data_IF_402867803636
#
_entry.id   IF_402867803636
#
_cell.length_a   1.000
_cell.length_b   1.000
_cell.length_c   1.000
_cell.angle_alpha   90.00
_cell.angle_beta   90.00
_cell.angle_gamma   90.00
#
_symmetry.space_group_name_H-M   'P 1'
#
loop_
_entity.id
_entity.type
_entity.pdbx_description
1 polymer ?
#
# COMPACT_ATOMS: atom_id res chain seq x y z
N UNK A 1 -7.71 -5.50 12.84
CA UNK A 1 -8.62 -5.65 13.83
C UNK A 1 -9.80 -6.60 13.13
N UNK A 2 -10.17 -7.07 11.98
CA UNK A 2 -11.40 -7.87 11.69
C UNK A 2 -10.61 -9.48 11.06
N UNK A 3 -9.38 -9.26 10.60
CA UNK A 3 -8.96 -10.73 10.72
C UNK A 3 -8.67 -11.07 12.15
N UNK A 4 -7.98 -10.62 12.60
CA UNK A 4 -7.24 -10.86 14.45
C UNK A 4 -8.96 -11.35 14.96
N UNK A 5 -10.23 -10.80 15.03
CA UNK A 5 -11.21 -11.01 15.30
C UNK A 5 -12.14 -12.63 14.63
N UNK A 6 -11.73 -12.80 13.81
CA UNK A 6 -12.25 -14.01 13.41
C UNK A 6 -11.65 -14.57 13.67
N UNK A 7 -10.12 -14.75 13.80
CA UNK A 7 -9.02 -15.95 14.79
C UNK A 7 -9.78 -16.16 16.04
N UNK A 8 -9.78 -14.54 16.71
CA UNK A 8 -10.00 -15.01 18.38
C UNK A 8 -11.65 -15.84 18.57
N UNK A 9 -12.37 -15.34 17.51
CA UNK A 9 -13.70 -16.23 17.33
C UNK A 9 -13.90 -18.04 17.10
N UNK A 10 -12.85 -18.14 16.21
CA UNK A 10 -12.71 -19.91 16.14
C UNK A 10 -11.57 -20.29 17.61
N UNK A 11 -10.97 -19.87 17.81
CA UNK A 11 -10.75 -20.17 19.27
C UNK A 11 -11.20 -20.14 20.04
N UNK A 12 -12.16 -19.33 20.75
CA UNK A 12 -12.98 -19.37 21.53
C UNK A 12 -14.45 -20.29 20.92
N UNK A 13 -14.44 -21.14 20.02
CA UNK A 13 -15.10 -22.29 19.90
C UNK A 13 -14.46 -23.37 20.03
N UNK A 14 -13.12 -23.46 19.90
CA UNK A 14 -12.45 -24.68 20.12
C UNK A 14 -12.28 -25.28 18.29
N UNK A 15 -12.13 -24.73 17.28
CA UNK A 15 -12.13 -24.75 15.74
C UNK A 15 -10.71 -24.76 15.39
N UNK A 16 -10.12 -24.33 16.21
CA UNK A 16 -8.47 -24.52 15.80
C UNK A 16 -8.04 -26.04 16.36
N UNK A 17 -7.38 -26.53 15.27
CA UNK A 17 -6.37 -27.60 15.42
C UNK A 17 -7.66 -29.05 15.54
N UNK A 18 -8.79 -28.99 14.97
CA UNK A 18 -9.40 -29.77 14.78
C UNK A 18 -10.21 -30.15 13.14
N UNK A 19 -10.11 -31.36 12.61
CA UNK A 19 -10.35 -31.19 11.30
C UNK A 19 -12.09 -30.58 10.61
N UNK A 20 -11.38 -29.82 9.64
CA UNK A 20 -12.50 -28.90 8.82
C UNK A 20 -12.54 -27.81 9.78
N UNK A 21 -12.28 -27.37 10.83
CA UNK A 21 -11.66 -26.34 11.64
C UNK A 21 -10.39 -25.13 11.01
N UNK A 22 -10.79 -24.15 11.99
CA UNK A 22 -9.62 -23.46 11.78
C UNK A 22 -10.22 -21.71 10.89
N UNK A 23 -9.12 -21.03 10.56
CA UNK A 23 -9.59 -19.65 9.25
C UNK A 23 -8.65 -20.08 8.17
N UNK A 24 -9.48 -20.15 6.99
CA UNK A 24 -9.37 -19.94 5.72
C UNK A 24 -9.57 -18.78 4.79
N UNK A 25 -8.67 -17.87 4.63
CA UNK A 25 -8.69 -16.44 4.14
C UNK A 25 -8.46 -16.64 2.57
N UNK A 26 -9.60 -16.17 2.18
CA UNK A 26 -9.69 -16.03 0.48
C UNK A 26 -9.16 -14.60 0.03
N UNK A 27 -7.82 -14.95 -0.27
CA UNK A 27 -7.09 -13.47 -0.27
C UNK A 27 -6.99 -12.77 -1.45
N UNK A 28 -8.10 -12.84 -2.84
CA UNK A 28 -8.84 -12.65 -3.83
C UNK A 28 -7.96 -12.37 -5.13
N UNK A 29 -6.45 -12.45 -5.31
CA UNK A 29 -5.92 -12.92 -5.80
C UNK A 29 -5.65 -14.12 -6.31
N UNK A 30 -5.82 -14.70 -7.68
CA UNK A 30 -4.95 -16.32 -7.78
C UNK A 30 -3.28 -16.25 -7.23
N UNK A 31 -3.53 -17.03 -6.41
CA UNK A 31 -1.50 -17.06 -6.23
C UNK A 31 -0.78 -16.04 -5.12
N UNK A 32 -1.79 -15.27 -5.05
CA UNK A 32 -1.17 -14.10 -4.06
C UNK A 32 0.03 -14.35 -2.50
N UNK A 33 0.03 -16.02 -2.09
CA UNK A 33 1.03 -16.58 -1.50
C UNK A 33 2.25 -16.71 -2.34
N UNK A 34 2.50 -16.99 -3.67
CA UNK A 34 3.04 -17.02 -4.18
C UNK A 34 4.11 -15.86 -4.99
N UNK A 35 3.31 -15.25 -5.18
CA UNK A 35 3.41 -13.46 -5.06
C UNK A 35 4.09 -13.10 -3.85
N UNK A 36 4.04 -13.02 -2.82
CA UNK A 36 4.73 -12.86 -1.79
C UNK A 36 5.85 -13.73 -1.70
N UNK A 37 6.07 -14.58 -1.76
CA UNK A 37 7.44 -15.22 -1.78
C UNK A 37 8.24 -14.65 -2.55
N UNK A 38 8.03 -14.17 -3.68
CA UNK A 38 8.84 -13.62 -4.64
C UNK A 38 8.98 -12.45 -4.40
N UNK A 39 8.36 -11.85 -3.63
CA UNK A 39 8.33 -10.18 -3.22
C UNK A 39 8.30 -8.84 -4.56
N UNK A 40 7.27 -9.37 -4.93
CA UNK A 40 6.92 -8.26 -5.91
C UNK A 40 6.29 -7.01 -4.76
N UNK A 41 6.10 -6.74 -3.67
CA UNK A 41 5.23 -6.20 -3.35
C UNK A 41 6.79 -4.63 -2.08
N UNK A 42 5.82 -3.29 -2.83
CA UNK A 42 6.58 -2.67 -1.71
C UNK A 42 7.23 -2.45 -0.33
N UNK A 43 6.63 -3.18 0.16
CA UNK A 43 6.59 -3.90 1.20
C UNK A 43 7.72 -4.73 1.95
N UNK A 44 7.50 -5.81 0.97
CA UNK A 44 8.66 -6.93 1.31
C UNK A 44 9.85 -7.51 0.68
N UNK A 45 10.82 -8.27 1.23
CA UNK A 45 11.70 -8.70 0.02
C UNK A 45 10.88 -10.01 0.07
N UNK A 46 11.47 -11.07 -0.78
CA UNK A 46 11.36 -12.67 -0.93
C UNK A 46 11.33 -13.32 0.33
N UNK A 47 10.60 -14.34 0.54
CA UNK A 47 10.43 -15.38 1.62
C UNK A 47 9.78 -14.44 2.60
N UNK A 48 8.78 -13.30 2.36
CA UNK A 48 8.37 -12.59 3.30
C UNK A 48 9.16 -11.74 4.66
N UNK A 49 10.27 -11.38 3.63
CA UNK A 49 11.05 -10.84 4.52
C UNK A 49 10.76 -9.38 4.96
N UNK A 50 11.24 -8.57 5.95
CA UNK A 50 10.65 -7.34 5.69
C UNK A 50 11.63 -6.26 5.74
N UNK A 51 11.22 -5.18 4.97
CA UNK A 51 12.33 -3.90 4.60
C UNK A 51 13.12 -3.40 5.76
N UNK A 52 13.60 -4.49 6.85
CA UNK A 52 14.65 -4.06 7.60
C UNK A 52 16.23 -4.47 7.17
N UNK A 53 17.19 -3.47 8.06
CA UNK A 53 18.59 -3.59 7.73
C UNK A 53 19.13 -5.21 7.65
N UNK A 54 18.46 -6.13 8.78
CA UNK A 54 19.04 -7.66 8.65
C UNK A 54 18.19 -8.57 7.86
N UNK A 55 17.09 -7.72 7.06
CA UNK A 55 17.12 -8.45 6.03
C UNK A 55 17.85 -8.33 4.52
N UNK A 56 18.30 -7.10 4.86
CA UNK A 56 18.90 -6.37 3.84
C UNK A 56 20.16 -7.17 3.74
N UNK A 57 20.79 -7.14 4.84
CA UNK A 57 22.47 -7.71 5.11
C UNK A 57 22.22 -9.50 4.46
N UNK A 58 20.94 -9.95 5.32
CA UNK A 58 21.13 -11.09 5.02
C UNK A 58 21.08 -11.52 3.12
N UNK A 59 19.97 -10.58 2.12
CA UNK A 59 20.04 -10.74 0.75
C UNK A 59 21.46 -10.11 0.42
N UNK A 60 22.19 -9.17 0.64
CA UNK A 60 23.53 -9.00 0.40
C UNK A 60 24.08 -10.35 0.31
N UNK A 61 24.32 -11.34 1.74
CA UNK A 61 25.38 -12.16 1.44
C UNK A 61 24.74 -12.96 0.59
N UNK A 62 23.48 -13.50 0.56
CA UNK A 62 22.87 -14.13 -0.17
C UNK A 62 23.03 -13.96 -1.97
N UNK A 63 22.85 -13.16 -2.14
CA UNK A 63 23.32 -12.53 -3.53
C UNK A 63 24.86 -11.48 -3.99
N UNK A 64 25.90 -12.28 -2.63
CA UNK A 64 27.35 -11.89 -3.24
C UNK A 64 27.59 -10.31 -3.19
N UNK A 65 26.92 -9.86 -2.92
CA UNK A 65 27.12 -8.31 -3.18
C UNK A 65 27.62 -7.38 -1.69
N UNK A 66 28.23 -6.59 -2.07
CA UNK A 66 28.18 -5.05 -0.46
C UNK A 66 26.98 -4.71 -0.23
N UNK A 67 26.91 -5.22 0.99
CA UNK A 67 26.26 -4.36 1.82
C UNK A 67 25.56 -3.05 1.43
N UNK A 68 26.95 -1.82 1.71
CA UNK A 68 26.74 -0.24 1.84
C UNK A 68 26.80 -0.78 0.15
N UNK A 69 26.90 -1.14 -0.61
CA UNK A 69 26.43 -0.80 -2.00
C UNK A 69 25.18 -0.58 -2.22
N UNK A 70 24.08 -1.96 -1.61
CA UNK A 70 22.57 -2.01 -1.23
C UNK A 70 22.38 -0.69 -0.42
N UNK A 71 22.67 -0.93 0.45
CA UNK A 71 22.42 0.62 1.30
C UNK A 71 22.16 2.01 0.41
N UNK A 72 22.97 2.42 -0.66
CA UNK A 72 23.57 3.22 -1.11
C UNK A 72 21.95 3.60 -2.49
N UNK A 73 21.57 2.11 -2.77
CA UNK A 73 20.08 2.06 -3.64
C UNK A 73 18.96 2.54 -3.22
N UNK A 74 19.38 2.73 -1.91
CA UNK A 74 17.17 2.93 -1.08
C UNK A 74 17.57 4.18 -0.77
N UNK A 75 16.04 4.85 -0.54
CA UNK A 75 15.70 6.22 0.09
C UNK A 75 16.45 6.18 1.42
N UNK A 76 17.54 7.26 2.04
CA UNK A 76 17.53 7.21 3.27
C UNK A 76 16.63 6.69 4.05
N UNK A 77 16.64 6.07 5.33
CA UNK A 77 15.79 5.85 6.21
C UNK A 77 14.93 4.82 5.77
N UNK A 78 14.70 4.28 4.48
CA UNK A 78 13.85 2.87 3.88
C UNK A 78 13.83 1.66 5.09
N UNK A 79 15.55 1.35 5.46
CA UNK A 79 15.74 -0.23 6.49
C UNK A 79 15.25 0.79 7.79
N UNK A 80 14.81 1.68 7.75
CA UNK A 80 14.67 2.20 9.35
C UNK A 80 13.19 2.53 9.84
N UNK A 81 12.77 3.07 8.59
CA UNK A 81 11.76 4.17 8.32
C UNK A 81 10.70 3.22 7.68
N UNK A 82 9.44 2.16 8.68
CA UNK A 82 9.04 1.47 7.74
C UNK A 82 7.54 2.03 6.47
N UNK A 83 7.58 3.76 7.12
CA UNK A 83 6.42 3.93 5.89
C UNK A 83 5.18 4.05 6.92
N UNK A 84 4.04 4.04 6.01
CA UNK A 84 3.19 4.20 5.97
C UNK A 84 2.31 3.23 5.50
N UNK A 85 0.95 2.66 6.50
CA UNK A 85 0.13 1.41 6.03
C UNK A 85 -0.45 1.96 5.07
N UNK A 86 -1.10 1.40 3.67
CA UNK A 86 -1.42 1.77 2.81
C UNK A 86 -3.16 2.44 3.07
N UNK A 87 -3.77 2.02 4.18
CA UNK A 87 -4.97 2.18 5.02
C UNK A 87 -4.67 4.09 5.62
N UNK A 88 -3.40 4.00 5.89
CA UNK A 88 -3.87 5.56 5.78
C UNK A 88 -2.84 6.31 5.26
N UNK A 89 -3.28 6.28 3.83
CA UNK A 89 -2.30 7.12 2.89
C UNK A 89 -3.25 8.94 2.03
N UNK A 90 -4.51 8.19 2.67
CA UNK A 90 -5.68 9.56 2.80
C UNK A 90 -4.92 10.47 4.12
N UNK A 91 -4.41 10.12 5.29
CA UNK A 91 -4.23 10.73 6.08
C UNK A 91 -2.42 11.47 5.68
N UNK A 92 -1.78 10.36 5.18
CA UNK A 92 -0.57 10.89 4.49
C UNK A 92 -0.44 11.93 3.58
N UNK A 93 -1.88 12.47 3.15
CA UNK A 93 -2.10 13.33 2.29
C UNK A 93 -2.90 14.75 2.80
N UNK A 94 -3.61 14.65 3.78
CA UNK A 94 -4.01 15.67 4.34
C UNK A 94 -3.83 15.70 5.53
N UNK A 95 -2.85 15.30 6.65
CA UNK A 95 -2.62 15.34 8.33
C UNK A 95 -1.29 15.63 7.82
N UNK A 96 -1.00 16.94 9.04
CA UNK A 96 0.57 17.59 9.58
C UNK A 96 1.21 15.98 9.69
N UNK A 97 2.25 16.67 9.27
CA UNK A 97 3.92 15.85 9.16
C UNK A 97 4.05 15.15 10.80
N UNK A 98 3.70 16.00 11.65
CA UNK A 98 4.11 14.91 13.03
C UNK A 98 2.97 13.67 13.50
N UNK A 99 1.58 13.95 12.84
CA UNK A 99 0.99 13.14 12.48
C UNK A 99 0.78 11.65 11.90
N UNK A 100 1.75 12.15 11.07
CA UNK A 100 1.74 10.70 10.26
C UNK A 100 3.18 10.12 10.51
N UNK A 101 3.97 10.69 11.29
CA UNK A 101 5.43 9.92 11.29
C UNK A 101 6.15 10.18 9.76
N UNK A 102 6.35 10.93 8.93
CA UNK A 102 6.66 11.44 7.97
C UNK A 102 7.59 12.70 7.73
N UNK A 103 8.69 12.80 7.08
CA UNK A 103 9.15 14.06 6.54
C UNK A 103 8.39 14.73 6.21
N UNK A 104 7.52 14.45 5.04
CA UNK A 104 6.58 15.35 4.13
C UNK A 104 5.43 14.45 3.68
N UNK A 105 4.32 15.66 3.37
CA UNK A 105 2.42 14.76 3.39
C UNK A 105 3.61 14.37 1.78
N UNK A 106 2.36 13.10 1.13
CA UNK A 106 2.35 12.26 -0.16
C UNK A 106 2.05 13.39 -1.27
N UNK A 107 2.72 13.67 -2.11
CA UNK A 107 2.16 14.93 -3.13
C UNK A 107 2.37 13.50 -4.74
N UNK A 108 2.83 12.46 -4.78
CA UNK A 108 2.15 11.82 -5.82
C UNK A 108 1.59 10.05 -5.71
N UNK A 109 0.73 9.54 -6.32
CA UNK A 109 0.27 8.53 -5.75
C UNK A 109 -0.44 7.91 -7.13
N UNK A 110 0.21 6.66 -7.57
CA UNK A 110 0.01 5.49 -8.82
C UNK A 110 -1.59 4.55 -8.09
N UNK A 111 -2.28 4.17 -8.92
CA UNK A 111 -2.88 2.96 -8.97
C UNK A 111 -3.28 2.07 -9.68
N UNK A 112 -2.72 1.21 -9.59
CA UNK A 112 -2.54 -0.39 -10.80
C UNK A 112 -3.29 -1.21 -10.59
N UNK A 113 -4.33 -0.93 -11.83
CA UNK A 113 -5.58 -2.08 -11.47
C UNK A 113 -5.94 -2.08 -9.94
N UNK A 114 -6.80 -0.84 -9.08
CA UNK A 114 -6.98 -0.97 -7.84
C UNK A 114 -8.24 0.15 -7.71
N UNK A 115 -9.12 -0.21 -6.69
CA UNK A 115 -10.27 0.11 -6.29
C UNK A 115 -10.47 0.79 -5.13
N UNK A 116 -9.58 1.99 -4.69
CA UNK A 116 -9.73 2.11 -3.46
C UNK A 116 -11.20 2.52 -2.92
N UNK A 117 -11.75 3.51 -3.80
CA UNK A 117 -13.08 3.93 -3.65
C UNK A 117 -14.13 3.09 -2.95
N UNK A 118 -13.84 1.57 -3.45
CA UNK A 118 -14.79 0.75 -2.87
C UNK A 118 -14.29 -0.02 -1.03
N UNK A 119 -13.28 0.71 -0.33
CA UNK A 119 -12.80 -0.23 0.64
C UNK A 119 -13.45 1.38 1.88
N UNK A 120 -13.26 2.39 1.66
CA UNK A 120 -13.57 3.22 2.81
C UNK A 120 -13.03 5.03 2.34
N UNK A 121 -13.65 5.46 3.35
CA UNK A 121 -13.34 6.79 3.66
C UNK A 121 -13.63 7.33 2.12
N UNK A 122 -14.45 7.34 1.31
CA UNK A 122 -14.74 8.30 0.40
C UNK A 122 -14.91 9.45 -0.33
N UNK A 123 -15.47 10.41 1.24
CA UNK A 123 -15.24 11.73 0.70
C UNK A 123 -13.92 12.22 1.10
N UNK A 124 -13.41 11.86 1.70
CA UNK A 124 -11.69 11.62 2.30
C UNK A 124 -10.69 11.40 1.46
N UNK A 125 -11.01 10.74 0.69
CA UNK A 125 -10.31 10.09 -0.24
C UNK A 125 -9.98 10.84 -1.28
N UNK A 126 -11.62 11.79 -1.81
CA UNK A 126 -12.23 12.78 -2.54
C UNK A 126 -11.04 13.71 -2.57
N UNK A 127 -11.28 14.18 -1.50
CA UNK A 127 -10.10 15.76 -0.97
C UNK A 127 -8.68 14.67 -0.92
N UNK A 128 -8.08 13.84 -0.53
CA UNK A 128 -6.83 14.15 -0.69
C UNK A 128 -6.43 13.42 -2.18
N UNK A 129 -7.33 12.81 -3.46
CA UNK A 129 -6.71 12.58 -4.79
C UNK A 129 -6.89 14.30 -4.80
N UNK A 130 -7.74 15.60 -4.85
CA UNK A 130 -7.81 16.57 -4.98
C UNK A 130 -6.27 17.71 -4.28
N UNK A 131 -5.97 17.14 -3.45
CA UNK A 131 -4.99 17.61 -3.17
C UNK A 131 -3.13 17.44 -3.29
N UNK A 132 -3.30 16.22 -4.69
CA UNK A 132 -2.20 15.00 -4.92
C UNK A 132 -1.85 16.56 -6.36
N UNK A 133 -0.12 16.52 -6.27
CA UNK A 133 0.04 17.41 -7.32
C UNK A 133 0.26 16.28 -8.68
N UNK A 134 0.45 15.26 -8.58
CA UNK A 134 0.16 13.78 -9.28
C UNK A 134 -0.67 12.69 -8.86
N UNK A 135 -1.45 12.47 -9.92
CA UNK A 135 -2.51 11.29 -9.78
C UNK A 135 -2.25 10.46 -11.03
N UNK A 136 -1.84 9.21 -11.33
CA UNK A 136 -1.97 8.21 -12.42
C UNK A 136 -2.81 7.02 -11.89
N UNK A 137 -3.75 7.09 -13.07
CA UNK A 137 -4.61 6.18 -12.72
C UNK A 137 -4.09 5.20 -13.46
N UNK A 138 -3.98 3.44 -13.83
CA UNK A 138 -3.38 2.74 -14.78
C UNK A 138 -4.77 1.47 -14.29
N UNK A 139 -5.89 1.28 -15.15
CA UNK A 139 -6.45 0.74 -15.49
C UNK A 139 -7.06 0.33 -17.23
N UNK A 140 -7.72 -0.83 -16.68
CA UNK A 140 -8.25 -1.59 -18.30
C UNK A 140 -9.33 -0.78 -19.24
N UNK A 141 -9.78 0.02 -18.36
CA UNK A 141 -11.43 0.49 -18.42
C UNK A 141 -11.38 1.84 -17.37
N UNK A 142 -12.01 2.53 -17.83
CA UNK A 142 -12.51 3.82 -16.90
C UNK A 142 -13.45 3.57 -15.43
N UNK A 143 -12.49 3.14 -14.54
CA UNK A 143 -13.45 2.25 -13.04
C UNK A 143 -13.74 3.90 -12.73
N UNK A 144 -14.28 3.29 -11.66
CA UNK A 144 -14.60 4.51 -10.40
C UNK A 144 -13.71 4.96 -9.68
N UNK A 145 -12.55 4.33 -9.70
CA UNK A 145 -11.21 5.36 -9.33
C UNK A 145 -10.89 5.93 -10.58
N UNK A 146 -10.85 5.78 -11.41
CA UNK A 146 -10.70 6.39 -12.65
C UNK A 146 -11.64 8.14 -12.69
N UNK A 147 -12.75 7.23 -12.22
CA UNK A 147 -14.24 8.39 -12.46
C UNK A 147 -13.58 9.73 -11.01
N UNK A 148 -13.68 9.01 -9.79
CA UNK A 148 -13.70 9.66 -9.02
C UNK A 148 -12.00 10.79 -9.22
N UNK A 149 -10.72 10.15 -9.34
CA UNK A 149 -9.76 10.93 -9.44
C UNK A 149 -9.85 12.13 -11.00
N UNK A 150 -10.51 11.98 -11.85
CA UNK A 150 -10.64 12.45 -12.97
C UNK A 150 -11.88 14.09 -12.79
N UNK A 151 -13.05 13.66 -11.68
CA UNK A 151 -14.19 14.73 -11.26
C UNK A 151 -13.13 15.82 -10.75
N UNK A 152 -13.25 17.16 -11.02
CA UNK A 152 -12.84 18.24 -9.98
C UNK A 152 -13.66 18.19 -8.50
N UNK A 153 -13.11 18.57 -7.86
CA UNK A 153 -13.66 18.38 -6.71
C UNK A 153 -14.25 20.10 -6.33
N UNK A 154 -14.24 20.65 -5.24
CA UNK A 154 -14.71 22.15 -5.19
C UNK A 154 -13.43 23.07 -5.24
N UNK A 155 -13.52 23.74 -6.26
CA UNK A 155 -12.51 25.05 -6.98
C UNK A 155 -11.26 25.14 -5.67
N UNK A 156 -11.74 25.49 -4.35
CA UNK A 156 -11.16 25.89 -3.22
C UNK A 156 -10.64 24.77 -2.75
N UNK A 157 -10.54 23.58 -2.65
CA UNK A 157 -9.52 22.58 -2.45
C UNK A 157 -9.03 21.62 -3.26
N UNK A 158 -8.79 22.30 -4.62
CA UNK A 158 -8.29 21.70 -5.47
C UNK A 158 -6.72 22.74 -5.45
N UNK A 159 -5.54 21.44 -5.55
CA UNK A 159 -4.48 21.83 -5.92
C UNK A 159 -4.41 22.75 -7.05
N UNK A 160 -4.18 24.23 -7.93
CA UNK A 160 -4.37 24.06 -8.67
C UNK A 160 -2.72 23.35 -9.84
N UNK A 161 -1.68 23.22 -9.62
CA UNK A 161 -0.87 22.52 -9.66
C UNK A 161 -1.32 20.75 -10.41
N UNK A 162 -2.08 20.57 -9.59
CA UNK A 162 -2.63 18.68 -10.04
C UNK A 162 -2.81 18.75 -11.85
N UNK A 163 -1.85 17.29 -11.41
CA UNK A 163 -1.98 16.57 -12.94
C UNK A 163 -2.69 15.47 -12.56
N UNK A 164 -3.47 14.74 -13.47
CA UNK A 164 -4.11 13.35 -13.47
C UNK A 164 -3.83 12.87 -14.99
N UNK A 165 -3.18 11.30 -14.69
CA UNK A 165 -3.75 10.90 -16.00
C UNK A 165 -3.93 9.31 -15.43
N UNK A 166 -4.90 9.09 -16.68
CA UNK A 166 -5.54 8.06 -16.89
C UNK A 166 -4.88 7.07 -18.23
N UNK A 167 -4.30 6.17 -17.47
CA UNK A 167 -3.89 5.19 -18.46
C UNK A 167 -4.51 3.95 -18.78
N UNK A 168 -4.58 3.68 -19.99
CA UNK A 168 -5.16 2.61 -20.16
C UNK A 168 -4.38 1.33 -19.56
N UNK A 169 -4.80 0.26 -19.35
CA UNK A 169 -3.68 -1.23 -19.13
C UNK A 169 -4.48 -2.14 -20.30
N UNK A 170 -3.91 -3.11 -20.71
CA UNK A 170 -3.74 -4.10 -21.61
C UNK A 170 -4.50 -5.39 -21.04
#
# INVERSE_FOLDING_TARGET
>A
AIVRASCILQLALGNVGVSGGGTNIFRGHDNVQGATDVGPNPDSLPGYYGLAEGAFKHFAAAWKVDFEWIKKQYAPGMMTKPGMTVSRWIDGVLEKNELIDQDSNLRGLFFWGHAPNSQTRGLEMKKAMDRLDLLVVVDPFPSATAAMAAMPGKPEELNPNRSVYLLPAS
#
